data_IF_258595087157
#
_entry.id   IF_258595087157
#
_cell.length_a   1.000
_cell.length_b   1.000
_cell.length_c   1.000
_cell.angle_alpha   90.00
_cell.angle_beta   90.00
_cell.angle_gamma   90.00
#
_symmetry.space_group_name_H-M   'P 1'
#
loop_
_entity.id
_entity.type
_entity.pdbx_description
1 polymer ?
#
# COMPACT_ATOMS: atom_id res chain seq x y z
N UNK A 1 8.68 -19.24 8.69
CA UNK A 1 8.99 -20.13 6.84
C UNK A 1 8.06 -21.09 6.55
N UNK A 2 8.09 -21.05 5.65
CA UNK A 2 7.39 -22.35 4.66
C UNK A 2 7.96 -23.44 4.67
N UNK A 3 7.16 -24.85 5.42
CA UNK A 3 7.87 -25.84 5.26
C UNK A 3 6.92 -27.28 4.58
N UNK A 4 7.52 -28.09 4.14
CA UNK A 4 6.80 -29.03 3.58
C UNK A 4 6.65 -30.19 3.62
N UNK A 5 6.22 -31.33 4.72
CA UNK A 5 6.74 -32.10 5.03
C UNK A 5 5.80 -33.46 5.06
N UNK A 6 6.55 -34.42 4.83
CA UNK A 6 5.76 -35.48 3.48
C UNK A 6 5.97 -36.58 4.69
N UNK A 7 4.84 -37.52 5.34
CA UNK A 7 5.07 -38.05 6.35
C UNK A 7 4.99 -39.81 5.23
N UNK A 8 6.16 -40.10 6.35
CA UNK A 8 7.00 -41.45 5.32
C UNK A 8 5.60 -43.23 5.25
N UNK A 9 4.71 -42.75 6.71
CA UNK A 9 4.15 -43.69 6.89
C UNK A 9 2.45 -43.82 5.65
N UNK A 10 2.28 -42.70 5.87
CA UNK A 10 1.02 -42.56 4.83
C UNK A 10 1.39 -42.34 3.57
N UNK A 11 3.00 -42.02 2.95
CA UNK A 11 2.87 -42.05 1.41
C UNK A 11 2.92 -43.60 1.08
N UNK A 12 2.34 -43.29 0.02
CA UNK A 12 1.57 -44.44 -1.35
C UNK A 12 3.10 -44.53 -2.35
N UNK A 13 3.59 -43.74 -2.56
CA UNK A 13 4.85 -44.11 -3.46
C UNK A 13 4.34 -43.84 -5.04
N UNK A 14 3.03 -43.34 -5.10
CA UNK A 14 1.70 -43.26 -6.61
C UNK A 14 2.57 -41.79 -7.19
N UNK A 15 3.86 -41.21 -7.01
CA UNK A 15 4.26 -40.11 -7.74
C UNK A 15 3.49 -38.87 -8.61
N UNK A 16 2.31 -38.87 -8.23
CA UNK A 16 1.22 -38.29 -8.51
C UNK A 16 2.06 -36.92 -8.07
N UNK A 17 2.68 -36.02 -6.97
CA UNK A 17 3.07 -35.37 -6.46
C UNK A 17 4.38 -34.67 -7.49
N UNK A 18 5.30 -35.71 -8.11
CA UNK A 18 6.23 -35.17 -9.07
C UNK A 18 5.50 -34.69 -10.38
N UNK A 19 4.79 -35.21 -10.76
CA UNK A 19 3.93 -34.50 -12.32
C UNK A 19 3.41 -33.36 -11.27
N UNK A 20 2.58 -32.83 -11.14
CA UNK A 20 2.33 -31.69 -10.28
C UNK A 20 3.24 -30.85 -9.77
N UNK A 21 4.23 -31.01 -10.17
CA UNK A 21 5.06 -30.09 -9.28
C UNK A 21 5.93 -29.41 -10.33
N UNK A 22 5.40 -27.68 -10.80
CA UNK A 22 6.01 -27.41 -11.99
C UNK A 22 7.75 -27.01 -11.58
N UNK A 23 8.28 -27.31 -10.84
CA UNK A 23 9.18 -26.81 -10.53
C UNK A 23 10.36 -27.89 -10.30
N UNK A 24 9.89 -28.94 -10.35
CA UNK A 24 10.17 -30.14 -10.57
C UNK A 24 11.29 -31.15 -8.91
N UNK A 25 10.61 -29.81 -7.99
CA UNK A 25 11.16 -30.39 -6.36
C UNK A 25 11.05 -31.42 -5.68
N UNK A 26 10.22 -32.65 -6.00
CA UNK A 26 9.90 -33.71 -5.71
C UNK A 26 11.02 -34.85 -6.60
N UNK A 27 11.12 -35.58 -5.61
CA UNK A 27 12.00 -37.12 -6.18
C UNK A 27 11.65 -38.16 -5.21
N UNK A 28 11.49 -39.44 -6.06
CA UNK A 28 11.49 -40.62 -4.86
C UNK A 28 12.69 -41.38 -4.44
N UNK A 29 13.03 -41.52 -3.24
CA UNK A 29 13.76 -41.99 -2.52
C UNK A 29 13.33 -43.29 -1.77
N UNK A 30 13.90 -44.54 -1.70
CA UNK A 30 12.99 -45.60 -1.12
C UNK A 30 11.60 -45.99 -1.21
N UNK A 31 10.88 -45.49 -1.69
CA UNK A 31 9.15 -45.39 -2.37
C UNK A 31 8.70 -44.14 -1.51
N UNK A 32 9.63 -43.25 -0.83
CA UNK A 32 8.62 -42.43 -0.51
C UNK A 32 9.40 -40.88 -0.97
N UNK A 33 8.10 -40.04 -1.43
CA UNK A 33 9.05 -38.41 -1.61
C UNK A 33 9.65 -37.84 -1.16
N UNK A 34 10.29 -37.55 -1.34
CA UNK A 34 11.30 -36.02 -0.59
C UNK A 34 11.46 -34.83 -1.53
N UNK A 35 11.13 -34.19 -0.96
CA UNK A 35 11.52 -32.21 -1.12
C UNK A 35 13.24 -31.79 -1.26
N UNK A 36 13.36 -31.58 -2.58
CA UNK A 36 14.84 -31.09 -2.46
C UNK A 36 14.52 -28.93 -2.66
N UNK A 37 15.85 -28.59 -2.40
CA UNK A 37 15.81 -27.16 -2.09
C UNK A 37 15.11 -26.37 -2.97
N UNK A 38 14.95 -26.90 -4.52
CA UNK A 38 13.83 -25.87 -5.46
C UNK A 38 12.48 -25.55 -4.84
N UNK A 39 11.96 -26.08 -4.20
CA UNK A 39 10.62 -26.27 -3.78
C UNK A 39 10.30 -24.45 -3.21
N UNK A 40 9.23 -24.35 -3.94
CA UNK A 40 8.84 -22.98 -4.09
C UNK A 40 7.17 -22.92 -2.71
N UNK A 41 6.90 -23.61 -2.71
CA UNK A 41 6.22 -24.21 -1.35
C UNK A 41 4.92 -23.70 -1.75
N UNK A 42 4.14 -23.63 -3.01
CA UNK A 42 3.46 -23.34 -4.10
C UNK A 42 1.51 -24.50 -3.59
N UNK A 43 2.07 -25.41 -3.02
CA UNK A 43 0.94 -26.14 -2.54
C UNK A 43 0.13 -26.86 -3.73
N UNK A 44 0.59 -26.66 -4.70
CA UNK A 44 0.11 -27.88 -5.83
C UNK A 44 0.24 -29.24 -5.37
N UNK A 45 1.35 -29.83 -4.73
CA UNK A 45 1.79 -31.32 -4.49
C UNK A 45 0.69 -31.97 -3.51
N UNK A 46 0.28 -31.02 -2.31
CA UNK A 46 -0.58 -31.15 -1.57
C UNK A 46 -2.60 -31.74 -2.08
N UNK A 47 -2.95 -31.19 -3.53
CA UNK A 47 -3.78 -30.95 -3.68
C UNK A 47 -4.00 -32.53 -4.07
N UNK A 48 -2.80 -32.66 -5.02
CA UNK A 48 -3.02 -34.29 -5.93
C UNK A 48 -2.27 -35.50 -5.06
N UNK A 49 -2.34 -34.99 -3.52
CA UNK A 49 -1.71 -36.35 -2.93
C UNK A 49 -3.49 -37.20 -2.77
N UNK A 50 -3.29 -38.22 -3.01
CA UNK A 50 -4.74 -39.34 -2.85
C UNK A 50 -4.56 -39.86 -1.43
N UNK A 51 -3.82 -39.72 -0.91
CA UNK A 51 -3.48 -40.51 0.75
C UNK A 51 -3.36 -39.28 1.77
N UNK A 52 -2.91 -38.05 0.96
CA UNK A 52 -2.82 -36.57 2.01
C UNK A 52 -1.65 -37.23 2.94
N UNK A 53 -0.48 -37.68 2.14
CA UNK A 53 0.69 -37.65 3.13
C UNK A 53 1.16 -36.84 3.41
N UNK A 54 1.36 -35.58 2.45
CA UNK A 54 2.31 -34.03 2.00
C UNK A 54 1.34 -32.71 2.63
N UNK A 55 1.83 -32.34 4.04
CA UNK A 55 1.18 -31.58 4.98
C UNK A 55 1.91 -29.80 4.87
N UNK A 56 1.70 -28.98 3.60
CA UNK A 56 2.84 -27.75 3.76
C UNK A 56 2.23 -26.97 5.21
N UNK A 57 2.79 -26.36 6.10
CA UNK A 57 3.26 -25.51 7.28
C UNK A 57 3.53 -24.35 6.65
N UNK A 58 2.50 -23.79 5.85
CA UNK A 58 2.77 -22.05 6.21
C UNK A 58 2.93 -21.32 7.67
N UNK A 59 3.78 -21.29 7.89
CA UNK A 59 3.94 -20.25 9.09
C UNK A 59 3.37 -19.00 8.40
N UNK A 60 2.14 -19.01 8.89
CA UNK A 60 1.22 -17.40 8.60
C UNK A 60 1.71 -17.09 10.17
N UNK A 61 3.29 -16.49 10.43
CA UNK A 61 3.77 -15.59 11.19
C UNK A 61 2.55 -14.50 11.10
N UNK A 62 1.35 -14.35 11.75
CA UNK A 62 0.58 -13.32 12.77
C UNK A 62 1.58 -12.35 13.34
N UNK A 63 1.57 -11.81 12.26
CA UNK A 63 2.91 -10.26 12.82
C UNK A 63 1.61 -10.08 13.81
N UNK A 64 2.22 -10.19 15.21
CA UNK A 64 1.63 -9.47 16.10
C UNK A 64 1.73 -7.62 16.17
N UNK A 65 1.80 -6.58 14.98
CA UNK A 65 1.53 -5.61 15.50
C UNK A 65 0.96 -5.32 16.18
N UNK A 66 1.48 -4.68 16.93
CA UNK A 66 0.82 -3.52 17.95
C UNK A 66 0.20 -2.48 17.09
N UNK A 67 -1.49 -2.54 16.94
CA UNK A 67 -2.17 -2.06 15.82
C UNK A 67 -2.47 -0.54 17.24
N UNK A 68 -2.31 -0.58 18.25
CA UNK A 68 -2.23 0.40 19.07
C UNK A 68 -1.47 1.77 19.04
N UNK A 69 -0.09 1.14 18.52
CA UNK A 69 0.99 2.30 18.20
C UNK A 69 0.56 3.23 16.74
N UNK A 70 -0.67 2.89 16.30
CA UNK A 70 -0.76 3.29 14.92
C UNK A 70 -2.38 4.19 15.05
N UNK A 71 -1.70 5.76 14.35
CA UNK A 71 -3.07 6.78 14.59
C UNK A 71 -2.78 7.71 13.54
N UNK A 72 -3.67 8.44 13.42
CA UNK A 72 -4.18 9.23 12.38
C UNK A 72 -4.29 8.78 11.11
N UNK A 73 -5.03 9.44 9.77
CA UNK A 73 -4.98 9.31 8.72
C UNK A 73 -3.99 10.04 7.79
N UNK A 74 -3.53 9.87 7.06
CA UNK A 74 -2.68 10.76 6.07
C UNK A 74 -3.34 10.26 4.75
N UNK A 75 -3.02 11.51 3.74
CA UNK A 75 -3.16 11.67 2.56
C UNK A 75 -2.17 12.42 1.67
N UNK A 76 -1.59 11.44 0.87
CA UNK A 76 -0.84 11.90 0.02
C UNK A 76 -1.70 12.83 -1.03
N UNK A 77 -0.49 14.22 -0.83
CA UNK A 77 -0.81 15.28 -1.53
C UNK A 77 -0.28 15.55 -3.09
N UNK A 78 -0.65 14.91 -4.14
CA UNK A 78 0.03 14.79 -5.11
C UNK A 78 0.40 16.41 -5.68
N UNK A 79 1.34 16.93 -6.48
CA UNK A 79 1.72 17.85 -7.12
C UNK A 79 2.20 17.99 -8.44
N UNK A 80 1.79 18.93 -9.55
CA UNK A 80 2.66 18.96 -10.38
C UNK A 80 2.92 20.14 -11.15
N UNK A 81 4.19 20.38 -11.52
CA UNK A 81 4.46 21.99 -12.06
C UNK A 81 3.98 22.85 -11.31
N UNK A 82 4.29 22.94 -9.94
CA UNK A 82 3.64 23.71 -9.02
C UNK A 82 2.67 24.26 -8.93
N UNK A 83 1.70 23.20 -8.79
CA UNK A 83 -0.04 23.23 -8.52
C UNK A 83 -0.47 21.74 -8.44
N UNK A 84 -1.09 21.64 -7.16
CA UNK A 84 -1.78 20.40 -6.31
C UNK A 84 -2.88 20.26 -7.19
N UNK A 85 -2.98 18.76 -7.43
CA UNK A 85 -3.83 18.10 -8.36
C UNK A 85 -5.30 18.44 -6.90
N UNK A 86 -6.29 18.27 -7.99
CA UNK A 86 -7.60 18.35 -7.37
C UNK A 86 -8.31 16.90 -6.73
N UNK A 87 -7.54 15.94 -6.77
CA UNK A 87 -7.66 15.11 -6.47
C UNK A 87 -7.58 14.81 -5.02
N UNK A 88 -5.65 15.39 -4.62
CA UNK A 88 -5.44 15.54 -3.12
C UNK A 88 -6.80 16.40 -2.02
N UNK A 89 -7.28 17.56 -2.92
CA UNK A 89 -8.25 18.16 -2.05
C UNK A 89 -9.42 17.66 -1.50
N UNK A 90 -10.11 16.68 -2.93
CA UNK A 90 -10.96 15.37 -2.40
C UNK A 90 -10.77 14.70 -1.38
N UNK A 91 -9.92 14.38 -1.52
CA UNK A 91 -8.77 13.39 -0.55
C UNK A 91 -8.83 13.72 1.37
N UNK A 92 -8.39 15.30 1.13
CA UNK A 92 -8.46 15.71 2.24
C UNK A 92 -10.11 15.75 2.76
N UNK A 93 -10.96 16.27 1.95
CA UNK A 93 -12.55 16.34 2.78
C UNK A 93 -12.68 14.72 2.64
N UNK A 94 -12.82 13.92 2.05
CA UNK A 94 -12.94 12.44 2.40
C UNK A 94 -12.15 11.64 3.67
N UNK A 95 -10.68 12.20 3.95
CA UNK A 95 -9.78 12.13 4.55
C UNK A 95 -10.20 12.60 6.12
N UNK A 96 -10.93 13.53 6.20
CA UNK A 96 -11.13 14.42 7.01
C UNK A 96 -12.52 13.27 7.89
N UNK A 97 -13.81 13.04 7.15
CA UNK A 97 -15.00 12.50 7.84
C UNK A 97 -14.05 11.31 8.26
N UNK A 98 -13.24 10.25 7.73
CA UNK A 98 -12.74 9.03 8.10
C UNK A 98 -12.29 9.22 9.84
N UNK A 99 -10.65 10.51 9.46
CA UNK A 99 -10.03 11.23 10.79
C UNK A 99 -11.57 11.18 11.94
N UNK A 100 -12.53 11.84 11.81
CA UNK A 100 -13.52 11.98 12.83
C UNK A 100 -14.83 10.91 12.82
N UNK A 101 -14.26 9.94 11.89
CA UNK A 101 -14.63 8.54 12.56
C UNK A 101 -13.95 7.83 13.58
N UNK A 102 -12.73 7.79 13.18
CA UNK A 102 -11.83 7.07 14.02
C UNK A 102 -11.37 7.79 15.20
N UNK A 103 -11.88 9.51 15.25
CA UNK A 103 -11.28 10.39 16.55
C UNK A 103 -9.59 10.51 16.63
N UNK A 104 -9.29 10.81 15.57
CA UNK A 104 -7.64 11.05 15.25
C UNK A 104 -7.56 12.04 14.29
N UNK A 105 -6.59 12.33 14.29
CA UNK A 105 -5.64 14.12 12.76
C UNK A 105 -5.62 12.98 12.00
N UNK A 106 -6.43 14.27 10.90
CA UNK A 106 -6.11 14.48 9.36
C UNK A 106 -4.53 15.06 9.04
N UNK A 107 -3.94 14.05 8.25
CA UNK A 107 -2.55 14.58 8.22
C UNK A 107 -2.10 14.42 6.43
N UNK A 108 -1.81 15.46 5.94
CA UNK A 108 -1.22 15.47 4.51
C UNK A 108 0.09 14.83 4.19
N UNK A 109 0.55 14.27 3.57
CA UNK A 109 2.50 14.24 3.20
C UNK A 109 2.85 14.68 2.01
N UNK A 110 3.48 15.39 1.88
CA UNK A 110 4.04 16.45 0.56
C UNK A 110 5.77 16.05 0.39
N UNK A 111 5.41 16.22 -0.27
CA UNK A 111 7.20 15.68 -1.05
C UNK A 111 7.57 16.33 -2.24
N UNK A 112 8.91 17.39 -2.44
CA UNK A 112 9.47 18.02 -3.39
C UNK A 112 10.41 19.08 -2.73
N UNK A 113 10.40 20.54 -3.99
CA UNK A 113 11.29 21.24 -4.01
C UNK A 113 10.59 22.28 -3.72
N UNK A 114 11.12 23.03 -2.69
CA UNK A 114 9.83 24.15 -2.50
C UNK A 114 8.84 24.46 -2.20
N UNK A 115 7.95 23.45 -1.00
CA UNK A 115 6.83 23.38 -0.88
C UNK A 115 5.97 23.70 -0.17
N UNK A 116 6.48 25.12 0.22
CA UNK A 116 6.08 25.94 1.45
C UNK A 116 4.29 26.62 0.80
N UNK A 117 4.51 26.87 -0.80
CA UNK A 117 2.96 27.39 -1.08
C UNK A 117 1.77 26.51 -0.61
N UNK A 118 2.47 25.49 -1.49
CA UNK A 118 1.23 24.17 -1.00
C UNK A 118 0.85 23.94 0.00
N UNK A 119 1.53 23.88 0.96
CA UNK A 119 1.46 23.46 2.39
C UNK A 119 0.27 24.00 3.54
N UNK A 120 0.26 25.39 2.74
CA UNK A 120 -1.02 26.54 3.32
C UNK A 120 -1.88 26.11 2.77
N UNK A 121 -1.84 25.72 1.37
CA UNK A 121 -3.16 25.33 0.57
C UNK A 121 -3.95 24.35 1.42
N UNK A 122 -3.02 22.96 1.48
CA UNK A 122 -3.34 21.49 2.40
C UNK A 122 -3.91 22.26 3.99
N UNK A 123 -3.57 22.80 4.56
CA UNK A 123 -3.94 23.38 5.73
C UNK A 123 -5.28 23.98 5.55
N UNK A 124 -5.65 25.17 4.46
CA UNK A 124 -6.93 25.13 4.20
C UNK A 124 -8.05 24.15 3.82
N UNK A 125 -7.56 23.17 3.03
CA UNK A 125 -8.39 22.17 3.09
C UNK A 125 -8.77 21.44 4.10
N UNK A 126 -8.04 21.15 5.03
CA UNK A 126 -8.34 20.74 6.59
C UNK A 126 -7.71 19.85 6.95
N UNK A 127 -5.79 19.85 6.15
CA UNK A 127 -4.97 18.85 7.00
C UNK A 127 -4.37 19.77 8.42
N UNK A 128 -4.49 18.53 9.86
CA UNK A 128 -4.35 19.35 11.28
C UNK A 128 -2.86 19.54 11.04
N UNK A 129 -2.27 18.38 10.50
CA UNK A 129 -0.39 18.22 10.24
C UNK A 129 -0.16 18.10 9.00
N UNK A 130 0.96 18.53 8.66
CA UNK A 130 1.64 18.61 7.41
C UNK A 130 2.82 18.13 7.24
N UNK A 131 3.03 16.82 6.98
CA UNK A 131 4.91 16.00 6.68
C UNK A 131 5.34 16.60 5.20
N UNK A 132 6.45 17.30 5.62
CA UNK A 132 6.72 17.53 4.01
C UNK A 132 8.40 16.78 4.24
N UNK A 133 8.58 16.09 3.25
CA UNK A 133 10.21 16.88 2.93
C UNK A 133 10.36 17.16 1.95
N UNK A 134 11.55 18.03 1.35
CA UNK A 134 12.63 18.88 1.14
C UNK A 134 13.50 18.40 0.29
N UNK A 135 13.72 18.55 -0.89
CA UNK A 135 15.25 17.78 -1.31
C UNK A 135 15.13 18.03 -3.02
N UNK A 136 16.26 18.75 -3.47
CA UNK A 136 16.67 18.74 -4.72
C UNK A 136 16.22 17.26 -5.67
N UNK A 137 15.93 16.31 -5.20
CA UNK A 137 16.31 15.02 -5.44
C UNK A 137 14.61 14.98 -5.70
N UNK A 138 13.38 15.67 -5.63
CA UNK A 138 11.95 15.48 -5.35
C UNK A 138 11.59 16.54 -6.11
N UNK A 139 12.65 17.42 -6.91
CA UNK A 139 11.49 18.23 -7.79
C UNK A 139 11.01 17.98 -9.01
N UNK A 140 11.54 16.41 -9.54
CA UNK A 140 10.70 15.97 -10.29
C UNK A 140 10.03 14.93 -9.86
N UNK A 141 8.96 14.29 -10.40
CA UNK A 141 8.39 12.85 -9.72
C UNK A 141 9.49 11.82 -10.51
N UNK A 142 10.14 10.87 -9.72
CA UNK A 142 10.86 9.77 -9.60
C UNK A 142 10.22 8.68 -8.44
N UNK A 143 9.61 7.72 -8.55
CA UNK A 143 9.11 6.74 -7.86
C UNK A 143 10.35 6.34 -6.42
N UNK A 144 11.68 5.86 -6.83
CA UNK A 144 12.62 5.32 -5.53
C UNK A 144 12.71 6.57 -4.56
N UNK A 145 12.89 7.77 -4.86
CA UNK A 145 13.13 9.20 -3.91
C UNK A 145 11.38 9.35 -3.37
N UNK A 146 10.72 9.37 -4.37
CA UNK A 146 9.58 9.52 -3.14
C UNK A 146 9.15 8.19 -2.39
N UNK A 147 9.09 6.97 -2.86
CA UNK A 147 9.13 6.18 -1.82
C UNK A 147 10.02 5.84 -0.49
N UNK A 148 10.93 5.76 -0.84
CA UNK A 148 11.89 6.38 -0.08
C UNK A 148 11.47 7.40 1.39
N UNK A 149 11.09 8.85 0.74
CA UNK A 149 10.73 9.49 1.64
C UNK A 149 9.28 8.80 2.30
N UNK A 150 8.73 8.69 1.92
CA UNK A 150 6.80 8.10 2.41
C UNK A 150 7.66 6.82 3.65
N UNK A 151 8.56 6.03 2.87
CA UNK A 151 8.51 4.88 3.71
C UNK A 151 9.23 5.46 5.02
N UNK A 152 10.03 6.16 5.49
CA UNK A 152 10.38 6.66 5.99
C UNK A 152 9.64 7.50 6.80
N UNK A 153 8.83 8.34 6.57
CA UNK A 153 7.64 8.65 7.52
C UNK A 153 6.86 7.88 8.09
N UNK A 154 6.09 6.90 7.26
CA UNK A 154 5.16 5.85 7.66
C UNK A 154 5.66 5.18 9.18
N UNK A 155 7.03 4.44 8.14
CA UNK A 155 8.16 3.81 9.07
C UNK A 155 7.82 4.29 10.49
N UNK A 156 8.47 5.74 11.07
CA UNK A 156 8.77 6.85 12.07
C UNK A 156 7.31 7.09 12.52
N UNK A 157 6.25 7.65 11.67
CA UNK A 157 4.95 7.67 12.38
C UNK A 157 3.74 6.94 12.87
N UNK A 158 3.66 5.85 11.94
CA UNK A 158 3.09 4.62 12.14
C UNK A 158 1.37 5.10 11.84
N UNK A 159 1.23 5.77 10.86
CA UNK A 159 -0.03 5.96 10.18
C UNK A 159 -1.08 5.07 10.22
N UNK A 160 -2.33 5.04 10.74
CA UNK A 160 -3.42 3.76 10.47
C UNK A 160 -3.76 3.80 9.29
N UNK A 161 -4.09 5.12 8.57
CA UNK A 161 -4.86 4.73 6.88
C UNK A 161 -3.53 5.69 6.74
N UNK A 162 -3.51 5.37 5.20
CA UNK A 162 -2.85 6.27 3.91
C UNK A 162 -3.68 6.10 2.83
N UNK A 163 -3.95 7.12 2.45
CA UNK A 163 -4.60 7.39 1.23
C UNK A 163 -4.26 8.14 -0.16
N UNK A 164 -3.97 7.84 -0.96
CA UNK A 164 -3.52 8.02 -2.53
C UNK A 164 -4.50 8.77 -3.71
N UNK A 165 -3.92 9.53 -4.53
CA UNK A 165 -4.91 9.54 -5.76
C UNK A 165 -4.72 8.13 -6.32
N UNK A 166 -5.48 7.82 -7.34
CA UNK A 166 -5.71 7.26 -8.29
C UNK A 166 -5.64 7.45 -9.69
N UNK A 167 -4.11 8.20 -9.77
CA UNK A 167 -3.68 9.16 -11.00
C UNK A 167 -2.41 7.86 -11.46
N UNK A 168 -1.84 8.50 -12.41
CA UNK A 168 -0.63 7.60 -12.94
C UNK A 168 0.59 7.88 -12.25
N UNK A 169 0.24 8.93 -10.97
CA UNK A 169 1.87 9.61 -9.62
C UNK A 169 0.97 8.22 -9.16
N UNK A 170 -0.05 8.33 -8.49
CA UNK A 170 -0.57 7.66 -7.00
C UNK A 170 -0.53 6.17 -7.51
N UNK A 171 -0.62 5.92 -8.57
CA UNK A 171 -0.54 4.18 -8.75
C UNK A 171 0.62 3.81 -9.20
N UNK A 172 1.53 4.59 -9.12
CA UNK A 172 2.46 3.77 -9.48
C UNK A 172 3.62 3.82 -7.86
N UNK A 173 3.32 5.31 -7.35
CA UNK A 173 3.97 5.44 -6.28
C UNK A 173 3.39 4.95 -4.63
N UNK A 174 1.80 4.53 -4.88
CA UNK A 174 1.08 3.63 -3.75
C UNK A 174 1.32 1.84 -4.08
N UNK A 175 1.71 1.79 -5.08
CA UNK A 175 2.16 0.29 -5.29
C UNK A 175 3.44 -0.20 -4.54
N UNK A 176 3.99 0.74 -4.78
CA UNK A 176 5.58 0.78 -4.63
C UNK A 176 5.54 0.77 -2.52
N UNK A 177 5.01 1.71 -2.20
CA UNK A 177 5.09 1.93 -0.95
C UNK A 177 4.47 0.45 -0.55
N UNK A 178 3.27 0.34 -0.60
CA UNK A 178 2.58 -0.77 -0.47
C UNK A 178 3.34 -2.26 -0.09
N UNK A 179 4.06 -2.10 -1.22
CA UNK A 179 5.06 -3.50 -1.40
C UNK A 179 6.22 -3.56 -0.55
N UNK A 180 6.76 -2.24 -0.63
CA UNK A 180 7.50 -2.13 0.65
C UNK A 180 7.46 -2.47 2.01
N UNK A 181 5.96 -1.70 2.59
CA UNK A 181 5.72 -1.99 3.67
C UNK A 181 5.19 -3.23 3.93
N UNK A 182 4.92 -4.10 3.10
CA UNK A 182 4.10 -5.34 3.28
C UNK A 182 3.08 -5.42 3.34
N UNK A 183 1.94 -4.29 2.84
CA UNK A 183 0.73 -3.98 3.38
C UNK A 183 -0.12 -3.82 2.18
N UNK A 184 -1.26 -4.12 2.96
CA UNK A 184 -3.15 -4.26 1.94
C UNK A 184 -2.59 -2.71 0.93
N UNK A 185 -2.88 -3.02 -0.23
CA UNK A 185 -3.21 -1.47 -0.94
C UNK A 185 -4.75 -2.18 -2.07
N UNK A 186 -6.17 -1.15 -1.80
CA UNK A 186 -7.17 -1.29 -2.51
C UNK A 186 -6.90 -0.32 -3.67
N UNK A 187 -6.96 -0.87 -4.96
CA UNK A 187 -6.81 0.38 -5.62
C UNK A 187 -8.19 0.41 -6.49
N UNK A 188 -8.25 1.64 -7.31
CA UNK A 188 -9.41 2.52 -7.60
C UNK A 188 -10.84 2.42 -6.96
N UNK A 189 -10.57 2.65 -5.51
CA UNK A 189 -11.90 3.06 -4.59
C UNK A 189 -12.29 4.00 -5.25
N UNK A 190 -14.34 3.68 -4.58
CA UNK A 190 -14.97 4.32 -5.13
C UNK A 190 -15.88 5.26 -3.92
N UNK A 191 -15.82 4.42 -3.03
CA UNK A 191 -16.03 4.39 -1.05
C UNK A 191 -15.28 3.81 -0.31
N UNK A 192 -15.14 4.64 0.43
CA UNK A 192 -14.60 4.89 1.76
C UNK A 192 -15.62 4.95 3.07
N UNK A 193 -15.29 4.18 4.08
CA UNK A 193 -15.92 4.11 5.22
C UNK A 193 -15.60 3.69 5.97
N UNK A 194 -15.69 3.98 7.77
CA UNK A 194 -15.40 2.59 8.62
C UNK A 194 -16.13 2.08 9.67
N UNK A 195 -15.69 0.95 9.66
CA UNK A 195 -16.61 -0.11 10.26
C UNK A 195 -16.91 0.82 11.60
N UNK A 196 -18.12 0.70 12.23
CA UNK A 196 -18.21 1.22 13.32
C UNK A 196 -17.66 0.19 14.59
N UNK A 197 -17.73 -0.99 14.74
CA UNK A 197 -17.43 -1.74 15.11
C UNK A 197 -15.94 -2.24 15.85
N UNK A 198 -15.76 -2.42 14.02
CA UNK A 198 -14.30 -2.85 14.14
C UNK A 198 -13.39 -1.82 14.02
N UNK A 199 -13.86 -0.68 13.34
CA UNK A 199 -12.92 0.30 13.17
C UNK A 199 -11.75 0.34 11.75
N UNK A 200 -11.92 -0.88 11.28
CA UNK A 200 -11.30 -0.97 9.94
C UNK A 200 -12.03 -0.34 8.78
N UNK A 201 -11.11 0.45 7.62
CA UNK A 201 -11.43 0.59 6.48
C UNK A 201 -12.43 -0.31 5.27
N UNK A 202 -13.29 0.54 5.26
CA UNK A 202 -14.38 -0.84 3.94
C UNK A 202 -13.91 0.21 3.01
N UNK A 203 -13.21 -0.31 1.92
CA UNK A 203 -12.17 0.15 0.51
C UNK A 203 -13.76 -0.63 -0.41
N UNK A 204 -14.37 0.37 -0.77
CA UNK A 204 -15.57 -0.03 -1.71
C UNK A 204 -14.96 0.51 -3.19
N UNK A 205 -15.18 -0.45 -3.81
CA UNK A 205 -14.43 -0.38 -5.36
C UNK A 205 -15.14 -1.46 -5.84
N UNK A 206 -15.35 -1.17 -7.15
CA UNK A 206 -15.97 -1.66 -8.65
C UNK A 206 -14.86 -2.74 -8.91
N UNK A 207 -15.49 -4.08 -9.54
CA UNK A 207 -14.33 -5.02 -9.67
C UNK A 207 -15.44 -5.71 -11.46
N UNK A 208 -14.67 -6.35 -11.87
CA UNK A 208 -15.00 -7.36 -13.33
C UNK A 208 -15.91 -6.05 -14.08
N UNK A 209 -15.19 -5.22 -14.97
CA UNK A 209 -15.49 -3.85 -15.30
C UNK A 209 -16.58 -3.29 -14.39
N UNK A 210 -16.68 -3.10 -13.36
CA UNK A 210 -18.15 -2.33 -13.11
C UNK A 210 -19.22 -3.07 -12.74
N UNK A 211 -19.24 -4.44 -12.97
CA UNK A 211 -20.59 -4.99 -12.68
C UNK A 211 -20.77 -5.67 -11.02
N UNK A 212 -19.73 -5.76 -10.57
CA UNK A 212 -19.83 -6.23 -9.28
C UNK A 212 -19.20 -5.07 -8.23
N UNK A 213 -19.88 -4.77 -7.19
CA UNK A 213 -18.55 -3.98 -6.38
C UNK A 213 -18.44 -4.40 -5.18
N UNK A 214 -16.83 -4.98 -4.98
CA UNK A 214 -16.61 -5.43 -4.01
C UNK A 214 -16.33 -4.35 -2.89
N UNK A 215 -16.55 -5.05 -1.28
CA UNK A 215 -16.04 -4.29 -0.33
C UNK A 215 -14.78 -4.88 0.11
N UNK A 216 -13.76 -4.20 0.49
CA UNK A 216 -11.93 -5.11 0.87
C UNK A 216 -12.05 -4.41 2.17
N UNK A 217 -11.47 -5.10 2.84
CA UNK A 217 -11.16 -5.47 4.33
C UNK A 217 -9.31 -5.47 4.63
N UNK A 218 -8.83 -4.49 5.17
CA UNK A 218 -7.46 -5.21 4.95
C UNK A 218 -6.96 -5.92 6.50
N UNK A 219 -7.89 -6.91 6.37
CA UNK A 219 -8.03 -7.94 7.51
C UNK A 219 -7.23 -9.33 7.63
N UNK A 220 -6.18 -9.36 8.66
CA UNK A 220 -6.21 -8.45 9.79
C UNK A 220 -4.71 -8.45 9.79
N UNK A 221 -4.17 -7.44 10.76
CA UNK A 221 -3.08 -7.45 11.00
C UNK A 221 -1.74 -6.28 9.89
N UNK A 222 -2.23 -5.94 9.06
CA UNK A 222 -1.45 -4.85 7.95
C UNK A 222 -1.70 -3.64 8.17
N UNK A 223 -0.31 -2.77 8.50
CA UNK A 223 -0.54 -1.36 8.71
C UNK A 223 0.95 -0.70 7.98
N UNK A 224 0.36 0.23 7.21
CA UNK A 224 -1.28 1.31 7.46
C UNK A 224 -1.69 0.71 6.43
N UNK A 225 -3.31 0.57 6.53
CA UNK A 225 -4.34 0.48 5.85
C UNK A 225 -4.50 1.24 4.30
N UNK A 226 -4.24 1.20 3.38
CA UNK A 226 -3.55 1.80 2.46
C UNK A 226 -5.20 1.73 1.11
N UNK A 227 -5.35 2.76 0.42
CA UNK A 227 -6.29 2.90 -0.72
C UNK A 227 -6.01 3.82 -1.49
N UNK A 228 -5.63 3.54 -2.92
CA UNK A 228 -5.77 4.39 -4.13
C UNK A 228 -7.45 4.92 -4.07
N UNK A 229 -8.01 6.01 -4.39
CA UNK A 229 -8.91 6.88 -4.73
C UNK A 229 -9.08 7.31 -5.98
N UNK A 230 -10.50 7.13 -7.00
CA UNK A 230 -10.57 7.82 -8.53
C UNK A 230 -11.06 8.71 -7.75
N UNK A 231 -10.22 10.24 -9.05
CA UNK A 231 -10.38 11.63 -9.09
C UNK A 231 -12.32 11.41 -9.44
N UNK A 232 -12.63 12.82 -8.75
CA UNK A 232 -14.18 13.57 -9.11
C UNK A 232 -14.87 12.45 -8.34
N UNK A 233 -14.48 11.12 -7.64
CA UNK A 233 -15.61 11.05 -6.80
C UNK A 233 -16.24 11.70 -5.82
N UNK A 234 -15.33 11.93 -4.55
CA UNK A 234 -15.62 12.63 -3.88
C UNK A 234 -15.70 14.47 -3.77
N UNK A 235 -16.45 15.31 -3.29
CA UNK A 235 -16.89 16.35 -3.47
C UNK A 235 -15.85 17.21 -2.52
N UNK A 236 -15.13 18.08 -3.34
CA UNK A 236 -14.42 19.04 -2.66
C UNK A 236 -15.11 19.65 -1.90
N UNK A 237 -14.04 20.04 -0.44
CA UNK A 237 -14.87 20.52 0.75
C UNK A 237 -14.48 22.08 0.36
N UNK A 238 -15.04 22.49 1.62
CA UNK A 238 -14.96 24.08 1.32
C UNK A 238 -13.60 24.58 1.99
N UNK A 239 -12.79 25.49 1.45
CA UNK A 239 -11.73 26.03 1.58
C UNK A 239 -11.79 27.14 3.19
N UNK A 240 -10.96 26.88 4.12
CA UNK A 240 -11.07 27.46 5.11
C UNK A 240 -9.31 27.73 5.58
N UNK A 241 -9.28 29.45 5.13
CA UNK A 241 -8.16 29.97 5.36
C UNK A 241 -7.82 29.88 7.04
N UNK A 242 -8.81 30.32 7.68
CA UNK A 242 -8.69 30.06 9.58
C UNK A 242 -8.15 29.27 9.86
N UNK A 243 -7.91 27.62 9.27
CA UNK A 243 -7.37 27.13 10.01
C UNK A 243 -5.65 27.05 10.13
N UNK A 244 -5.32 26.51 11.50
CA UNK A 244 -3.88 26.84 11.72
C UNK A 244 -3.57 24.69 11.41
N UNK A 245 -2.51 24.91 10.93
CA UNK A 245 -1.99 23.71 10.63
C UNK A 245 -0.54 23.24 11.67
N UNK A 246 0.04 22.05 12.17
CA UNK A 246 1.54 21.74 12.43
C UNK A 246 2.19 21.26 11.57
N UNK A 247 3.47 21.73 10.76
CA UNK A 247 4.21 21.21 10.07
C UNK A 247 5.54 20.93 10.42
N UNK A 248 5.61 19.45 10.02
CA UNK A 248 6.50 18.75 10.23
C UNK A 248 7.65 18.59 9.32
N UNK A 249 8.74 18.84 9.66
CA UNK A 249 9.49 19.09 8.21
C UNK A 249 10.68 17.67 8.46
N UNK A 250 11.19 16.79 7.84
CA UNK A 250 11.77 15.75 7.60
C UNK A 250 12.63 15.53 6.30
N UNK A 251 14.28 15.50 6.82
CA UNK A 251 15.44 15.44 5.20
C UNK A 251 15.00 13.60 4.68
N UNK A 252 15.64 14.47 3.53
CA UNK A 252 15.20 12.61 2.76
C UNK A 252 16.86 11.94 2.47
N UNK A 253 16.29 11.33 3.16
CA UNK A 253 17.34 9.82 3.54
C UNK A 253 18.68 9.31 2.05
N UNK A 254 17.68 9.77 1.24
CA UNK A 254 18.34 8.98 -0.18
C UNK A 254 19.52 10.43 -0.96
N UNK A 255 20.45 9.75 -1.06
CA UNK A 255 21.28 10.50 -1.98
C UNK A 255 21.04 10.11 -3.34
N UNK A 256 21.52 11.40 -4.41
CA UNK A 256 20.60 11.31 -6.07
C UNK A 256 21.40 10.48 -6.56
N UNK A 257 22.89 9.73 -6.16
CA UNK A 257 23.75 8.72 -7.22
C UNK A 257 22.67 7.62 -6.53
N UNK A 258 21.87 7.09 -5.78
CA UNK A 258 20.84 6.08 -5.16
C UNK A 258 19.32 5.72 -6.51
N UNK A 259 19.50 7.39 -7.07
CA UNK A 259 18.24 6.91 -7.89
C UNK A 259 18.60 6.45 -8.88
N UNK A 260 17.72 5.57 -9.62
CA UNK A 260 18.03 4.46 -10.65
C UNK A 260 17.58 5.29 -12.14
N UNK A 261 16.63 6.13 -11.53
CA UNK A 261 15.91 7.09 -13.33
C UNK A 261 16.43 8.29 -13.43
N UNK A 262 16.52 8.88 -14.49
CA UNK A 262 16.81 9.80 -14.77
C UNK A 262 15.69 10.39 -15.65
N UNK A 263 15.35 11.54 -15.35
CA UNK A 263 14.33 12.45 -16.34
C UNK A 263 15.50 13.25 -17.33
N UNK A 264 15.45 12.64 -18.43
CA UNK A 264 15.72 13.52 -20.05
C UNK A 264 14.95 14.93 -20.25
N UNK A 265 13.82 14.73 -20.42
CA UNK A 265 12.87 15.59 -21.39
C UNK A 265 11.44 15.15 -20.30
N UNK A 266 10.54 16.35 -20.78
CA UNK A 266 8.87 16.50 -20.63
C UNK A 266 8.32 16.43 -21.95
N UNK A 267 7.90 15.77 -22.55
CA UNK A 267 6.84 15.88 -23.85
C UNK A 267 5.37 15.85 -23.38
N UNK A 268 5.00 17.41 -23.07
CA UNK A 268 3.34 17.97 -23.08
C UNK A 268 2.77 17.01 -24.04
N UNK A 269 1.92 15.98 -23.52
CA UNK A 269 0.60 15.84 -24.56
C UNK A 269 -0.25 16.71 -25.40
N UNK A 270 0.19 16.48 -26.57
CA UNK A 270 -1.23 17.48 -27.23
C UNK A 270 -2.55 17.69 -26.61
N UNK A 271 -2.66 18.82 -25.77
CA UNK A 271 -4.11 19.04 -25.35
C UNK A 271 -5.08 19.04 -26.14
N UNK A 272 -5.77 17.81 -26.30
CA UNK A 272 -7.27 17.28 -27.44
C UNK A 272 -8.30 18.20 -25.98
#
# INVERSE_FOLDING_TARGET
>A
MAKLIIDPETCSGCESCISACPFGALSMKEGIAVVDDKCTFCGACVDVCPVSAITLEKEEKAVTIDVSAYKDVWVFVEHEQGKVSSVSFELLGEGRKLADALGCKLCGMIFGDKVEPFVKEVIAYGAEKVYVTESPALSQYRTDPYACAAINLIRKYKPEIVIYGATTQGRDFAGTVATTLECGLTADCTGLDIDPETKYLRQTRPAFGGNIMATILDYPNYRPQTATVRPKVFPMPRRDESRKGEIIREPLLMTEDQVRTKVLEFIKGAET
#
